data_IF_105808222473
#
_entry.id   IF_105808222473
#
_cell.length_a   1.000
_cell.length_b   1.000
_cell.length_c   1.000
_cell.angle_alpha   90.00
_cell.angle_beta   90.00
_cell.angle_gamma   90.00
#
_symmetry.space_group_name_H-M   'P 1'
#
loop_
_entity.id
_entity.type
_entity.pdbx_description
1 polymer ?
#
# COMPACT_ATOMS: atom_id res chain seq x y z
N UNK A 1 -7.05 -20.05 -14.61
CA UNK A 1 -6.74 -19.18 -14.10
C UNK A 1 -5.32 -18.43 -14.46
N UNK A 2 -5.42 -17.38 -15.31
CA UNK A 2 -4.42 -16.68 -15.69
C UNK A 2 -3.15 -16.62 -14.59
N UNK A 3 -2.43 -17.64 -14.97
CA UNK A 3 -0.88 -17.50 -14.33
C UNK A 3 -0.34 -15.92 -14.79
N UNK A 4 -0.02 -14.45 -14.30
CA UNK A 4 0.73 -13.55 -14.09
C UNK A 4 2.16 -13.61 -14.41
N UNK A 5 2.67 -13.44 -15.29
CA UNK A 5 4.45 -13.62 -15.35
C UNK A 5 4.88 -12.32 -14.74
N UNK A 6 6.38 -12.33 -14.05
CA UNK A 6 6.95 -11.53 -13.96
C UNK A 6 7.42 -10.86 -15.39
N UNK A 7 7.46 -9.47 -15.87
CA UNK A 7 7.66 -8.94 -16.60
C UNK A 7 9.36 -8.45 -16.71
N UNK A 8 10.21 -8.36 -15.23
CA UNK A 8 11.16 -8.43 -14.83
C UNK A 8 12.43 -9.40 -15.31
N UNK A 9 11.34 -10.47 -14.53
CA UNK A 9 12.94 -11.84 -14.79
C UNK A 9 11.90 -12.98 -15.01
N UNK A 10 10.39 -12.77 -15.27
CA UNK A 10 10.07 -13.98 -16.04
C UNK A 10 9.53 -15.01 -14.71
N UNK A 11 9.48 -14.87 -13.09
CA UNK A 11 9.02 -15.50 -12.38
C UNK A 11 7.86 -15.77 -11.98
N UNK A 12 7.28 -16.63 -11.44
CA UNK A 12 5.65 -16.57 -10.66
C UNK A 12 5.58 -15.55 -9.98
N UNK A 13 3.93 -14.57 -9.95
CA UNK A 13 3.30 -13.67 -9.37
C UNK A 13 2.71 -14.13 -8.37
N UNK A 14 2.65 -13.88 -7.32
CA UNK A 14 1.50 -13.96 -5.98
C UNK A 14 0.58 -12.66 -5.58
N UNK A 15 -0.39 -12.87 -6.01
CA UNK A 15 -1.69 -12.47 -5.88
C UNK A 15 -1.86 -12.10 -4.01
N UNK A 16 -1.95 -10.92 -3.52
CA UNK A 16 -1.78 -10.23 -2.17
C UNK A 16 -2.92 -9.37 -1.93
N UNK A 17 -4.00 -9.44 -1.13
CA UNK A 17 -4.87 -8.19 -0.68
C UNK A 17 -4.54 -7.38 0.39
N UNK A 18 -4.89 -6.21 0.61
CA UNK A 18 -4.29 -5.71 1.71
C UNK A 18 -4.77 -4.39 1.71
N UNK A 19 -5.86 -3.81 2.66
CA UNK A 19 -6.27 -3.32 3.32
C UNK A 19 -7.43 -2.40 1.81
N UNK A 20 -7.91 -3.62 1.41
CA UNK A 20 -8.50 -3.56 0.15
C UNK A 20 -7.95 -3.07 -1.50
N UNK A 21 -6.77 -3.14 -1.13
CA UNK A 21 -5.93 -3.21 -2.40
C UNK A 21 -5.31 -4.26 -2.79
N UNK A 22 -5.53 -4.84 -3.90
CA UNK A 22 -4.86 -5.95 -4.60
C UNK A 22 -3.52 -5.45 -5.10
N UNK A 23 -2.58 -6.66 -5.05
CA UNK A 23 -1.35 -6.29 -5.78
C UNK A 23 -0.70 -7.54 -6.21
N UNK A 24 0.45 -7.60 -7.34
CA UNK A 24 0.60 -9.16 -7.40
C UNK A 24 2.14 -8.83 -7.53
N UNK A 25 2.68 -9.75 -6.58
CA UNK A 25 4.34 -9.63 -5.99
C UNK A 25 4.96 -10.74 -6.84
N UNK A 26 5.90 -10.53 -7.71
CA UNK A 26 6.60 -11.58 -7.98
C UNK A 26 7.75 -12.52 -6.60
N UNK A 27 7.43 -13.62 -6.51
CA UNK A 27 8.24 -14.05 -5.36
C UNK A 27 10.20 -14.84 -5.83
N UNK A 28 10.16 -13.60 -7.13
CA UNK A 28 11.84 -14.12 -7.01
C UNK A 28 12.26 -12.66 -6.86
N UNK A 29 12.35 -11.77 -7.63
CA UNK A 29 12.68 -10.65 -8.13
C UNK A 29 12.43 -9.53 -6.59
N UNK A 30 11.03 -9.68 -6.38
CA UNK A 30 10.11 -8.73 -5.36
C UNK A 30 9.23 -7.51 -6.09
N UNK A 31 9.52 -7.65 -7.45
CA UNK A 31 8.58 -6.88 -8.16
C UNK A 31 6.97 -6.63 -8.25
N UNK A 32 6.59 -5.81 -8.01
CA UNK A 32 4.79 -5.39 -8.23
C UNK A 32 4.36 -5.20 -9.27
N UNK A 33 3.44 -5.98 -9.71
CA UNK A 33 2.32 -5.35 -10.75
C UNK A 33 1.18 -4.73 -9.98
N UNK A 34 0.81 -3.49 -10.70
CA UNK A 34 -0.25 -2.57 -10.29
C UNK A 34 -1.33 -2.58 -11.62
N UNK A 35 -2.63 -2.83 -11.52
CA UNK A 35 -3.28 -2.30 -12.30
C UNK A 35 -3.77 -0.97 -12.50
N UNK A 36 -4.30 -0.55 -13.71
CA UNK A 36 -4.86 0.80 -13.70
C UNK A 36 -5.68 1.37 -12.84
N UNK A 37 -5.72 2.19 -11.56
CA UNK A 37 -6.63 2.97 -10.83
C UNK A 37 -5.97 1.55 -9.19
N UNK A 38 -5.35 0.86 -9.51
CA UNK A 38 -4.53 0.23 -7.70
C UNK A 38 -3.79 1.14 -7.24
N UNK A 39 -2.82 1.77 -7.98
CA UNK A 39 -1.94 2.96 -7.59
C UNK A 39 -2.62 3.71 -6.84
N UNK A 40 -3.28 4.50 -7.67
CA UNK A 40 -4.00 5.79 -6.70
C UNK A 40 -4.87 4.86 -5.38
N UNK A 41 -5.40 4.11 -5.21
CA UNK A 41 -6.00 3.23 -4.08
C UNK A 41 -4.68 3.01 -3.05
N UNK A 42 -3.43 2.36 -3.85
CA UNK A 42 -2.27 2.66 -2.91
C UNK A 42 -2.02 3.84 -2.24
N UNK A 43 -2.37 4.85 -2.54
CA UNK A 43 -1.57 6.59 -2.31
C UNK A 43 -2.36 6.93 -1.27
N UNK A 44 -4.05 6.30 -1.72
CA UNK A 44 -4.85 7.00 -0.63
C UNK A 44 -5.09 6.56 0.47
N UNK A 45 -4.43 4.91 0.59
CA UNK A 45 -3.96 3.85 1.63
C UNK A 45 -2.58 4.59 2.79
N UNK A 46 -1.57 4.84 1.86
CA UNK A 46 -0.23 5.46 2.51
C UNK A 46 -0.89 6.67 3.34
N UNK A 47 -1.97 7.95 2.44
CA UNK A 47 -1.80 9.20 2.95
C UNK A 47 -2.67 8.77 4.15
N UNK A 48 -4.36 7.65 4.32
CA UNK A 48 -4.82 7.68 5.31
C UNK A 48 -3.85 6.89 6.51
N UNK A 49 -2.90 5.89 6.37
CA UNK A 49 -1.89 5.36 7.19
C UNK A 49 -1.02 6.19 7.73
N UNK A 50 -0.44 7.36 6.98
CA UNK A 50 0.67 8.64 7.76
C UNK A 50 -0.44 9.58 8.73
N UNK A 51 -2.25 9.63 8.34
CA UNK A 51 -2.27 10.45 9.03
C UNK A 51 -3.18 9.77 10.07
N UNK A 52 -3.47 8.72 10.43
CA UNK A 52 -3.39 7.65 11.78
C UNK A 52 -2.05 7.80 12.60
N UNK A 53 -0.71 7.79 11.99
CA UNK A 53 0.09 7.73 12.46
C UNK A 53 0.98 9.24 13.50
N UNK A 54 0.33 10.39 12.84
CA UNK A 54 0.82 11.76 13.22
C UNK A 54 0.63 11.87 14.84
N UNK A 55 1.68 12.31 15.14
CA UNK A 55 1.66 12.50 16.77
C UNK A 55 0.23 13.41 16.93
N UNK A 56 -1.05 13.09 18.28
CA UNK A 56 -1.99 13.96 18.84
C UNK A 56 -0.74 15.60 18.77
N UNK A 57 -1.80 16.90 18.04
CA UNK A 57 -1.34 18.28 17.97
C UNK A 57 -0.81 18.16 19.50
N UNK A 58 0.01 18.97 20.14
CA UNK A 58 0.27 19.43 21.51
C UNK A 58 -1.45 20.42 22.02
N UNK A 59 -2.26 19.78 23.02
CA UNK A 59 -3.39 20.39 23.17
C UNK A 59 -2.30 21.86 23.95
N UNK A 60 -3.60 22.62 23.60
CA UNK A 60 -3.30 23.60 24.57
C UNK A 60 -3.38 23.94 26.02
N UNK A 61 -2.18 23.74 26.67
CA UNK A 61 -2.42 23.38 28.07
C UNK A 61 -3.37 24.73 28.39
N UNK A 62 -4.63 25.03 29.29
CA UNK A 62 -5.48 25.26 29.66
C UNK A 62 -5.04 26.19 31.12
N UNK A 63 -4.21 27.24 30.76
CA UNK A 63 -4.31 27.80 32.68
C UNK A 63 -5.12 28.02 33.16
N UNK A 64 -5.62 27.24 33.78
CA UNK A 64 -6.85 27.54 35.17
C UNK A 64 -5.54 28.84 35.40
N UNK A 65 -6.77 29.75 35.72
CA UNK A 65 -6.47 30.94 36.92
C UNK A 65 -6.70 30.90 38.57
#
# INVERSE_FOLDING_TARGET
>A
MMSLTCPKCHGEMRQYERSGVVIDQCGECRGIFLDRGELEKLFEAEANWSAQQAPPAPQPAQHVT
#
